data_IF_441116884966
#
_entry.id   IF_441116884966
#
_cell.length_a   1.000
_cell.length_b   1.000
_cell.length_c   1.000
_cell.angle_alpha   90.00
_cell.angle_beta   90.00
_cell.angle_gamma   90.00
#
_symmetry.space_group_name_H-M   'P 1'
#
loop_
_entity.id
_entity.type
_entity.pdbx_description
1 polymer ?
#
# COMPACT_ATOMS: atom_id res chain seq x y z
N UNK A 1 -35.87 -31.32 -1.71
CA UNK A 1 -35.44 -30.33 -1.11
C UNK A 1 -33.58 -31.39 -1.34
N UNK A 2 -33.20 -30.92 -2.08
CA UNK A 2 -31.79 -31.29 -2.29
C UNK A 2 -30.42 -30.78 -1.88
N UNK A 3 -29.83 -30.15 -0.84
CA UNK A 3 -28.85 -30.11 -0.12
C UNK A 3 -27.53 -29.97 -0.69
N UNK A 4 -27.05 -29.35 -1.90
CA UNK A 4 -25.57 -29.50 -2.63
C UNK A 4 -24.96 -28.96 -1.39
N UNK A 5 -24.09 -30.40 -0.82
CA UNK A 5 -23.67 -30.05 0.58
C UNK A 5 -21.54 -29.81 -0.62
N UNK A 6 -21.62 -28.89 -0.05
CA UNK A 6 -19.96 -27.58 0.04
C UNK A 6 -19.12 -28.89 0.43
N UNK A 7 -18.15 -29.45 0.01
CA UNK A 7 -16.63 -29.94 0.45
C UNK A 7 -15.80 -28.70 0.95
N UNK A 8 -15.82 -28.56 2.15
CA UNK A 8 -14.59 -27.77 2.66
C UNK A 8 -13.98 -28.13 3.02
N UNK A 9 -12.68 -28.09 2.21
CA UNK A 9 -11.62 -28.95 2.32
C UNK A 9 -10.79 -28.19 3.19
N UNK A 10 -10.20 -28.77 4.18
CA UNK A 10 -9.32 -28.16 5.09
C UNK A 10 -7.92 -27.83 4.71
N UNK A 11 -7.44 -26.60 3.73
CA UNK A 11 -6.01 -26.64 3.27
C UNK A 11 -5.12 -26.16 4.60
N UNK A 12 -4.50 -27.93 4.94
CA UNK A 12 -3.28 -27.87 5.96
C UNK A 12 -2.00 -27.60 5.54
N UNK A 13 -1.42 -26.52 5.82
CA UNK A 13 0.18 -26.43 5.02
C UNK A 13 0.42 -25.38 5.62
N UNK A 14 2.09 -25.12 5.63
CA UNK A 14 2.71 -24.01 6.10
C UNK A 14 3.39 -23.88 4.84
N UNK A 15 4.29 -21.98 5.37
CA UNK A 15 4.50 -21.46 4.06
C UNK A 15 6.11 -20.82 5.04
N UNK A 16 6.96 -20.60 4.01
CA UNK A 16 8.42 -19.94 4.97
C UNK A 16 8.05 -18.36 5.70
N UNK A 17 7.29 -17.80 5.35
CA UNK A 17 6.77 -16.93 6.25
C UNK A 17 6.40 -17.26 7.63
N UNK A 18 5.48 -18.03 7.74
CA UNK A 18 5.81 -18.72 9.24
C UNK A 18 6.79 -18.90 9.97
N UNK A 19 7.89 -18.96 9.81
CA UNK A 19 9.38 -18.98 10.30
C UNK A 19 10.34 -17.58 10.01
N UNK A 20 10.14 -16.76 11.15
CA UNK A 20 10.34 -15.33 11.17
C UNK A 20 10.03 -14.95 9.91
N UNK A 21 8.94 -14.60 10.11
CA UNK A 21 8.58 -13.51 8.48
C UNK A 21 9.39 -13.69 7.29
N UNK A 22 9.41 -15.01 6.85
CA UNK A 22 10.44 -15.07 6.01
C UNK A 22 11.42 -14.14 5.39
N UNK A 23 12.13 -13.57 7.11
CA UNK A 23 13.19 -12.67 6.89
C UNK A 23 12.44 -11.04 6.84
N UNK A 24 11.06 -10.84 6.23
CA UNK A 24 10.33 -9.33 6.01
C UNK A 24 10.23 -8.45 7.21
N UNK A 25 10.78 -7.59 7.24
CA UNK A 25 10.56 -6.29 8.36
C UNK A 25 9.17 -6.22 8.64
N UNK A 26 8.48 -6.16 7.86
CA UNK A 26 6.90 -5.75 7.76
C UNK A 26 5.74 -6.72 6.99
N UNK A 27 5.81 -6.90 5.96
CA UNK A 27 4.77 -7.65 5.44
C UNK A 27 5.86 -9.10 4.37
N UNK A 28 5.39 -10.13 4.54
CA UNK A 28 5.31 -11.44 4.25
C UNK A 28 4.34 -11.73 3.19
N UNK A 29 4.58 -11.68 1.82
CA UNK A 29 3.71 -12.39 0.53
C UNK A 29 4.49 -13.65 -0.12
N UNK A 30 4.03 -14.88 0.50
CA UNK A 30 4.29 -16.33 -0.07
C UNK A 30 3.38 -16.05 -1.39
N UNK A 31 4.15 -16.66 -2.71
CA UNK A 31 3.53 -16.43 -3.66
C UNK A 31 4.20 -17.81 -4.28
N UNK A 32 3.09 -18.33 -4.90
CA UNK A 32 3.66 -19.93 -5.83
C UNK A 32 4.64 -19.70 -7.18
N UNK A 33 4.78 -18.75 -7.45
CA UNK A 33 5.53 -18.46 -8.43
C UNK A 33 7.24 -17.92 -8.34
N UNK A 34 7.13 -17.28 -6.79
CA UNK A 34 8.07 -16.10 -6.80
C UNK A 34 8.39 -16.76 -4.80
N UNK A 35 7.66 -17.48 -4.21
CA UNK A 35 7.95 -18.06 -2.97
C UNK A 35 7.76 -16.81 -2.20
N UNK A 36 9.13 -16.25 -1.41
CA UNK A 36 8.58 -15.16 -0.39
C UNK A 36 9.23 -13.48 -0.90
N UNK A 37 7.92 -13.15 -0.63
CA UNK A 37 8.10 -11.63 -1.11
C UNK A 37 7.73 -10.20 -0.17
N UNK A 38 8.52 -9.71 0.21
CA UNK A 38 8.62 -9.01 1.39
C UNK A 38 8.01 -7.29 0.54
N UNK A 39 6.74 -6.89 1.54
CA UNK A 39 6.67 -5.74 1.05
C UNK A 39 6.14 -5.03 2.44
N UNK A 40 6.02 -3.43 1.87
CA UNK A 40 5.91 -2.10 3.02
C UNK A 40 4.69 -2.09 3.26
N UNK A 41 4.24 -1.30 4.35
CA UNK A 41 3.26 -0.92 4.67
C UNK A 41 3.49 0.66 3.87
N UNK A 42 1.78 1.42 3.59
CA UNK A 42 2.17 2.47 3.34
C UNK A 42 2.65 3.50 3.76
N UNK A 43 3.40 4.69 3.51
CA UNK A 43 4.60 5.21 4.04
C UNK A 43 5.57 4.83 3.78
N UNK A 44 5.94 3.21 3.95
CA UNK A 44 7.07 3.08 4.03
C UNK A 44 7.54 2.73 2.93
N UNK A 45 8.96 2.43 2.48
CA UNK A 45 9.68 2.02 1.13
C UNK A 45 10.68 0.78 1.36
N UNK A 46 10.69 -0.74 0.46
CA UNK A 46 11.54 -1.66 0.72
C UNK A 46 12.80 -1.22 -0.16
N UNK A 47 14.07 -1.11 0.83
CA UNK A 47 15.35 -0.74 0.70
C UNK A 47 15.54 -2.26 -0.62
N UNK A 48 16.40 -2.17 -0.95
CA UNK A 48 17.73 -2.91 -2.09
C UNK A 48 17.93 -4.45 -1.72
N UNK A 49 17.84 -4.81 -0.09
CA UNK A 49 17.51 -5.51 0.67
C UNK A 49 16.89 -6.62 0.01
N UNK A 50 15.47 -6.15 -0.13
CA UNK A 50 14.26 -7.13 -0.61
C UNK A 50 13.85 -7.41 0.56
N UNK A 51 13.54 -7.12 2.00
CA UNK A 51 13.23 -7.20 3.25
C UNK A 51 13.03 -6.30 3.95
N UNK A 52 13.65 -5.03 4.21
CA UNK A 52 13.80 -3.81 5.13
C UNK A 52 12.78 -3.13 4.66
N UNK A 53 11.81 -2.38 5.08
CA UNK A 53 11.31 -1.10 5.00
C UNK A 53 11.69 0.15 6.06
N UNK A 54 11.74 0.98 5.17
CA UNK A 54 12.10 2.35 5.65
C UNK A 54 11.10 3.63 5.46
N UNK A 55 11.44 4.32 6.14
CA UNK A 55 10.70 5.72 5.88
C UNK A 55 11.79 6.08 4.89
N UNK A 56 10.93 6.90 3.47
CA UNK A 56 11.83 7.62 2.82
C UNK A 56 12.30 8.85 3.33
N UNK A 57 13.62 9.42 2.84
CA UNK A 57 13.69 10.85 3.21
C UNK A 57 13.19 12.01 2.05
N UNK A 58 12.69 11.58 0.95
CA UNK A 58 12.22 12.54 0.36
C UNK A 58 11.25 11.65 -0.75
N UNK A 59 9.92 12.39 -0.66
CA UNK A 59 8.94 12.01 -1.68
C UNK A 59 8.15 13.19 -2.63
N UNK A 60 7.37 13.09 -2.97
CA UNK A 60 6.37 14.18 -4.13
C UNK A 60 5.36 13.30 -3.90
N UNK A 61 3.93 14.73 -3.71
CA UNK A 61 2.77 14.04 -3.02
C UNK A 61 2.25 14.76 -4.56
N UNK A 62 1.17 14.62 -5.40
CA UNK A 62 0.60 15.33 -6.30
C UNK A 62 -0.78 14.83 -6.55
N UNK A 63 -1.57 15.24 -7.63
CA UNK A 63 -3.00 15.31 -7.40
C UNK A 63 -2.99 14.85 -9.08
N UNK A 64 -4.30 13.59 -9.43
CA UNK A 64 -3.95 13.18 -10.67
C UNK A 64 -6.03 13.33 -10.98
N UNK A 65 -6.66 14.50 -10.98
CA UNK A 65 -7.55 14.35 -11.30
C UNK A 65 -8.87 13.78 -9.96
N UNK A 66 -9.20 12.59 -10.19
CA UNK A 66 -9.55 12.25 -8.91
C UNK A 66 -8.92 11.48 -7.97
N UNK A 67 -7.86 11.02 -8.30
CA UNK A 67 -7.06 10.24 -7.14
C UNK A 67 -5.61 11.27 -6.79
N UNK A 68 -5.20 11.11 -5.06
CA UNK A 68 -4.22 11.87 -4.92
C UNK A 68 -3.00 10.61 -4.58
N UNK A 69 -1.98 10.94 -5.45
CA UNK A 69 -0.46 10.11 -5.29
C UNK A 69 0.65 10.37 -4.66
N UNK A 70 1.70 9.34 -4.51
CA UNK A 70 2.78 9.75 -3.66
C UNK A 70 3.73 9.00 -4.97
N UNK A 71 4.90 9.52 -5.07
CA UNK A 71 6.19 9.14 -5.64
C UNK A 71 7.86 9.24 -4.73
N UNK A 72 7.95 7.93 -4.45
CA UNK A 72 9.20 7.78 -4.32
C UNK A 72 10.39 8.68 -4.93
N UNK A 73 11.09 9.76 -4.63
CA UNK A 73 12.35 10.04 -4.89
C UNK A 73 13.40 9.44 -5.17
N UNK A 74 13.35 8.08 -4.56
CA UNK A 74 14.92 7.34 -4.27
C UNK A 74 14.51 5.85 -4.75
N UNK A 75 13.43 5.35 -4.49
CA UNK A 75 13.10 3.97 -5.02
C UNK A 75 12.45 3.84 -6.42
N UNK A 76 13.03 3.82 -7.35
CA UNK A 76 12.55 3.35 -8.47
C UNK A 76 11.29 4.23 -9.46
N UNK A 77 11.23 5.17 -8.86
CA UNK A 77 10.11 6.37 -8.97
C UNK A 77 8.64 5.79 -8.88
N UNK A 78 8.32 5.05 -8.47
CA UNK A 78 7.35 4.00 -8.12
C UNK A 78 6.02 4.74 -7.90
N UNK A 79 5.15 5.29 -8.86
CA UNK A 79 3.96 5.71 -8.57
C UNK A 79 3.39 4.81 -7.59
N UNK A 80 2.67 5.18 -6.38
CA UNK A 80 2.01 4.27 -5.45
C UNK A 80 1.04 5.32 -5.29
N UNK A 81 -0.62 4.66 -5.34
CA UNK A 81 -2.03 5.37 -5.25
C UNK A 81 -1.94 5.23 -3.63
N UNK A 82 -2.61 6.54 -3.05
CA UNK A 82 -2.33 6.79 -2.09
C UNK A 82 -4.65 6.50 -1.52
N UNK A 83 -5.17 5.41 -0.85
CA UNK A 83 -6.14 4.84 -0.99
C UNK A 83 -7.39 5.94 -0.12
N UNK A 84 -7.52 7.34 -0.81
CA UNK A 84 -8.20 7.96 -0.03
C UNK A 84 -9.38 8.14 -0.52
N UNK A 85 -10.58 7.66 0.22
CA UNK A 85 -12.15 8.36 -0.56
C UNK A 85 -12.40 9.51 -0.61
N UNK A 86 -13.48 9.37 -1.63
CA UNK A 86 -14.16 10.18 -1.54
C UNK A 86 -13.10 11.96 -2.28
N UNK A 87 -12.35 11.97 -2.67
CA UNK A 87 -11.81 12.57 -3.65
C UNK A 87 -12.31 12.65 -5.38
N UNK A 88 -12.78 13.93 -5.72
CA UNK A 88 -13.23 13.55 -7.00
C UNK A 88 -12.92 14.92 -7.60
N UNK A 89 -12.39 15.85 -6.89
CA UNK A 89 -12.14 16.85 -7.92
C UNK A 89 -11.00 17.44 -7.56
N UNK A 90 -9.49 17.09 -7.20
CA UNK A 90 -8.38 17.62 -6.75
C UNK A 90 -7.92 18.68 -6.90
N UNK A 91 -7.86 19.96 -6.78
CA UNK A 91 -7.13 21.51 -7.04
C UNK A 91 -5.79 21.16 -6.41
N UNK A 92 -5.53 21.27 -5.01
CA UNK A 92 -4.55 21.80 -4.48
C UNK A 92 -4.39 21.00 -3.18
N UNK A 93 -3.25 20.74 -3.07
CA UNK A 93 -2.19 20.01 -1.93
C UNK A 93 -1.39 20.66 -0.85
N UNK A 94 -1.62 20.39 0.59
CA UNK A 94 -0.90 20.31 1.61
C UNK A 94 -0.32 19.23 2.70
N UNK A 95 1.08 19.20 2.64
CA UNK A 95 1.06 17.73 3.69
C UNK A 95 1.75 18.92 4.81
N UNK A 96 1.30 18.33 6.20
CA UNK A 96 1.74 18.23 7.51
C UNK A 96 2.64 17.38 7.99
N UNK A 97 3.77 17.56 8.17
CA UNK A 97 4.99 16.78 8.59
C UNK A 97 5.04 15.64 9.31
N UNK A 98 4.46 17.12 10.59
CA UNK A 98 4.42 16.17 12.05
C UNK A 98 3.45 15.51 12.85
N UNK A 99 2.73 15.06 11.91
CA UNK A 99 1.21 14.51 12.00
C UNK A 99 1.18 13.14 11.07
N UNK A 100 1.84 13.30 9.81
CA UNK A 100 1.09 12.78 8.12
C UNK A 100 0.12 12.80 8.13
N UNK A 101 -0.56 14.43 7.61
CA UNK A 101 -1.50 14.18 7.22
C UNK A 101 -1.44 15.23 5.46
N UNK A 102 -2.20 14.40 5.09
CA UNK A 102 -2.57 15.33 3.56
C UNK A 102 -3.82 16.47 3.69
N UNK A 103 -3.85 17.61 3.46
CA UNK A 103 -5.28 18.32 2.73
C UNK A 103 -4.96 18.61 1.59
N UNK A 104 -5.95 18.49 1.25
CA UNK A 104 -6.73 18.68 -0.22
C UNK A 104 -8.10 19.73 -0.45
N UNK A 105 -8.02 20.60 -1.42
CA UNK A 105 -9.35 21.16 -1.88
C UNK A 105 -9.86 20.15 -2.90
N UNK A 106 -10.64 19.92 -3.07
CA UNK A 106 -11.69 19.55 -4.28
C UNK A 106 -12.34 20.34 -4.37
N UNK A 107 -12.80 20.25 -5.75
CA UNK A 107 -13.42 21.48 -6.68
C UNK A 107 -15.29 20.79 -6.64
N UNK A 108 -15.29 19.75 -6.78
CA UNK A 108 -16.80 19.26 -6.89
C UNK A 108 -18.01 19.04 -5.91
N UNK A 109 -17.22 19.42 -4.43
CA UNK A 109 -17.71 19.91 -3.12
C UNK A 109 -19.06 20.51 -3.17
N UNK A 110 -20.04 20.40 -4.01
CA UNK A 110 -21.22 21.21 -4.06
C UNK A 110 -21.40 21.74 -2.21
N UNK A 111 -21.50 22.67 -1.65
CA UNK A 111 -21.79 23.44 -0.64
C UNK A 111 -23.34 22.77 -0.64
N UNK A 112 -23.85 21.75 0.21
CA UNK A 112 -24.94 21.68 0.51
C UNK A 112 -25.77 22.91 1.39
#
# INVERSE_FOLDING_TARGET
>A
MNKRQAFVYRCTGTNPCAHYNGGCSHLCLYTADQGVVCACPMGLELVSNGKTCIVPEAFLLFTSHHDIKRMSLETNHRIRPIPIKGVKTALAIDFHIADDRIYWTDGDLKAR
#
